data_IF_981691045655
#
_entry.id   IF_981691045655
#
_cell.length_a   1.000
_cell.length_b   1.000
_cell.length_c   1.000
_cell.angle_alpha   90.00
_cell.angle_beta   90.00
_cell.angle_gamma   90.00
#
_symmetry.space_group_name_H-M   'P 1'
#
loop_
_entity.id
_entity.type
_entity.pdbx_description
1 polymer ?
#
# COMPACT_ATOMS: atom_id res chain seq x y z
N UNK A 1 21.38 -32.48 -53.01
CA UNK A 1 22.92 -32.60 -52.14
C UNK A 1 23.04 -31.96 -51.11
N UNK A 2 24.54 -31.03 -51.72
CA UNK A 2 24.65 -30.02 -50.74
C UNK A 2 23.56 -28.87 -50.48
N UNK A 3 22.71 -28.22 -51.36
CA UNK A 3 21.35 -27.31 -50.79
C UNK A 3 20.82 -27.33 -50.28
N UNK A 4 20.10 -29.70 -50.16
CA UNK A 4 18.94 -29.52 -49.42
C UNK A 4 19.32 -30.04 -48.15
N UNK A 5 20.38 -30.57 -47.77
CA UNK A 5 21.12 -30.65 -46.47
C UNK A 5 21.53 -29.65 -45.77
N UNK A 6 21.40 -28.14 -46.62
CA UNK A 6 22.20 -26.90 -46.27
C UNK A 6 20.28 -26.30 -45.50
N UNK A 7 19.40 -26.55 -46.54
CA UNK A 7 18.26 -26.03 -46.23
C UNK A 7 17.72 -26.79 -45.18
N UNK A 8 18.25 -27.90 -44.67
CA UNK A 8 17.30 -28.81 -43.27
C UNK A 8 18.40 -28.22 -42.33
N UNK A 9 20.01 -27.88 -42.57
CA UNK A 9 20.20 -27.39 -41.11
C UNK A 9 19.60 -25.45 -40.59
N UNK A 10 19.42 -24.99 -41.64
CA UNK A 10 18.72 -23.75 -41.62
C UNK A 10 17.43 -23.48 -40.85
N UNK A 11 16.68 -24.55 -41.49
CA UNK A 11 15.34 -24.73 -41.24
C UNK A 11 15.55 -25.38 -39.46
N UNK A 12 16.61 -26.04 -38.92
CA UNK A 12 16.33 -27.00 -37.85
C UNK A 12 17.00 -25.62 -36.75
N UNK A 13 18.08 -24.48 -37.46
CA UNK A 13 18.23 -23.43 -36.36
C UNK A 13 17.15 -22.76 -36.49
N UNK A 14 16.43 -22.28 -37.37
CA UNK A 14 15.31 -21.91 -37.27
C UNK A 14 13.97 -22.04 -36.21
N UNK A 15 14.09 -23.27 -35.93
CA UNK A 15 13.43 -24.07 -35.35
C UNK A 15 13.82 -23.67 -33.84
N UNK A 16 14.99 -23.86 -33.31
CA UNK A 16 15.76 -23.96 -32.45
C UNK A 16 15.30 -22.76 -31.88
N UNK A 17 15.80 -20.90 -32.62
CA UNK A 17 15.36 -19.71 -32.55
C UNK A 17 13.88 -20.01 -32.34
N UNK A 18 13.02 -20.05 -32.78
CA UNK A 18 11.53 -19.89 -32.59
C UNK A 18 11.00 -20.46 -31.38
N UNK A 19 11.54 -21.94 -31.10
CA UNK A 19 11.50 -22.82 -29.71
C UNK A 19 11.72 -21.79 -28.52
N UNK A 20 12.89 -20.98 -28.39
CA UNK A 20 13.59 -20.13 -27.77
C UNK A 20 12.86 -18.95 -27.46
N UNK A 21 12.39 -18.36 -28.66
CA UNK A 21 11.30 -17.36 -28.59
C UNK A 21 10.03 -17.27 -27.68
N UNK A 22 9.25 -18.82 -28.32
CA UNK A 22 8.28 -19.40 -27.32
C UNK A 22 8.78 -19.47 -26.35
N UNK A 23 9.43 -20.01 -25.79
CA UNK A 23 9.50 -19.95 -24.42
C UNK A 23 10.05 -18.29 -23.51
N UNK A 24 10.77 -17.80 -24.11
CA UNK A 24 10.92 -16.20 -23.65
C UNK A 24 9.36 -15.45 -23.23
N UNK A 25 8.74 -15.64 -24.91
CA UNK A 25 7.23 -15.58 -24.93
C UNK A 25 6.57 -15.49 -23.30
N UNK A 26 6.79 -17.05 -23.19
CA UNK A 26 5.99 -17.41 -21.47
C UNK A 26 6.61 -17.48 -20.39
N UNK A 27 7.94 -16.77 -20.39
CA UNK A 27 8.50 -16.06 -18.90
C UNK A 27 7.76 -14.83 -19.05
N UNK A 28 8.15 -13.91 -20.15
CA UNK A 28 7.46 -12.45 -19.92
C UNK A 28 6.04 -12.68 -19.16
N UNK A 29 5.24 -13.47 -20.17
CA UNK A 29 3.96 -13.83 -19.83
C UNK A 29 3.83 -14.31 -17.64
N UNK A 30 4.60 -14.98 -17.40
CA UNK A 30 4.82 -15.15 -15.79
C UNK A 30 5.48 -14.03 -15.20
N UNK A 31 6.46 -13.52 -16.06
CA UNK A 31 6.79 -12.19 -14.38
C UNK A 31 6.03 -10.97 -14.99
N UNK A 32 4.67 -10.84 -15.91
CA UNK A 32 3.72 -9.81 -15.95
C UNK A 32 5.01 -8.81 -16.90
N UNK A 33 5.52 -9.11 -17.62
CA UNK A 33 6.43 -7.98 -18.42
C UNK A 33 5.77 -7.64 -19.72
N UNK A 34 5.01 -7.38 -19.89
CA UNK A 34 3.07 -7.36 -20.78
C UNK A 34 4.15 -6.21 -22.11
N UNK A 35 4.81 -5.54 -22.06
CA UNK A 35 5.48 -4.35 -23.18
C UNK A 35 6.75 -6.01 -24.10
N UNK A 36 7.09 -6.70 -23.23
CA UNK A 36 8.38 -7.45 -23.63
C UNK A 36 7.21 -8.69 -24.33
N UNK A 37 6.37 -9.38 -23.62
CA UNK A 37 6.18 -10.74 -23.74
C UNK A 37 5.07 -9.54 -25.22
N UNK A 38 4.72 -8.80 -25.56
CA UNK A 38 4.10 -8.20 -26.61
C UNK A 38 4.52 -7.93 -27.96
N UNK A 39 6.44 -7.95 -27.49
CA UNK A 39 7.54 -7.77 -28.75
C UNK A 39 7.28 -8.53 -29.23
N UNK A 40 7.99 -9.64 -28.23
CA UNK A 40 8.25 -11.44 -28.85
C UNK A 40 6.79 -11.61 -29.29
N UNK A 41 5.65 -11.31 -29.32
CA UNK A 41 4.73 -11.68 -29.80
C UNK A 41 4.30 -11.09 -31.16
N UNK A 42 5.01 -10.17 -31.35
CA UNK A 42 5.28 -9.66 -32.93
C UNK A 42 5.82 -10.02 -33.60
N UNK A 43 6.87 -10.22 -33.01
CA UNK A 43 8.73 -10.79 -33.80
C UNK A 43 8.18 -11.90 -34.32
N UNK A 44 7.26 -13.33 -33.53
CA UNK A 44 6.53 -14.46 -33.93
C UNK A 44 5.77 -14.00 -35.00
N UNK A 45 5.51 -12.78 -35.35
CA UNK A 45 4.15 -13.06 -35.88
C UNK A 45 2.75 -13.36 -36.00
N UNK A 46 2.54 -13.27 -34.35
CA UNK A 46 1.27 -13.94 -34.23
C UNK A 46 0.37 -13.20 -34.74
N UNK A 47 -0.95 -14.13 -35.23
CA UNK A 47 -1.71 -13.43 -36.34
C UNK A 47 -2.70 -12.86 -34.64
N UNK A 48 -3.78 -11.30 -35.68
CA UNK A 48 -4.56 -11.02 -34.80
C UNK A 48 -5.29 -11.83 -33.65
N UNK A 49 -5.85 -12.96 -33.89
CA UNK A 49 -6.54 -13.54 -32.92
C UNK A 49 -5.36 -13.75 -31.31
N UNK A 50 -4.64 -14.74 -31.69
CA UNK A 50 -3.30 -14.62 -30.86
C UNK A 50 -3.33 -13.54 -30.09
N UNK A 51 -3.07 -12.58 -30.56
CA UNK A 51 -2.62 -11.33 -30.16
C UNK A 51 -3.80 -11.08 -28.81
N UNK A 52 -4.62 -10.63 -29.77
CA UNK A 52 -6.28 -10.84 -28.70
C UNK A 52 -6.37 -11.51 -27.80
N UNK A 53 -5.55 -13.22 -27.72
CA UNK A 53 -5.82 -14.09 -26.35
C UNK A 53 -4.97 -14.06 -25.76
N UNK A 54 -3.79 -13.34 -26.14
CA UNK A 54 -2.71 -13.07 -25.14
C UNK A 54 -3.09 -11.51 -24.29
N UNK A 55 -3.49 -10.91 -25.00
CA UNK A 55 -4.20 -9.38 -24.50
C UNK A 55 -5.15 -9.83 -23.46
N UNK A 56 -6.32 -10.39 -23.67
CA UNK A 56 -7.26 -10.54 -22.41
C UNK A 56 -6.60 -11.98 -21.25
N UNK A 57 -5.54 -12.67 -21.59
CA UNK A 57 -4.55 -13.69 -20.32
C UNK A 57 -3.76 -12.23 -19.73
N UNK A 58 -3.22 -10.91 -20.35
CA UNK A 58 -2.61 -10.29 -19.55
C UNK A 58 -3.02 -8.75 -19.08
N UNK A 59 -4.56 -8.56 -19.41
CA UNK A 59 -5.29 -8.01 -19.04
C UNK A 59 -5.98 -8.53 -17.52
N UNK A 60 -6.35 -10.11 -17.47
CA UNK A 60 -6.47 -10.56 -16.33
C UNK A 60 -5.38 -10.56 -15.22
N UNK A 61 -4.19 -10.97 -15.59
CA UNK A 61 -3.17 -11.24 -14.69
C UNK A 61 -2.51 -9.48 -14.56
N UNK A 62 -2.45 -8.79 -14.97
CA UNK A 62 -2.42 -7.06 -14.47
C UNK A 62 -3.38 -6.38 -13.60
N UNK A 63 -5.15 -6.99 -13.94
CA UNK A 63 -5.59 -6.95 -13.06
C UNK A 63 -5.66 -7.42 -11.29
N UNK A 64 -5.56 -9.03 -11.44
CA UNK A 64 -5.11 -9.53 -10.26
C UNK A 64 -3.67 -8.70 -9.71
N UNK A 65 -2.90 -7.84 -10.36
CA UNK A 65 -1.66 -7.19 -9.54
C UNK A 65 -2.22 -5.73 -9.28
N UNK A 66 -3.34 -5.55 -9.85
CA UNK A 66 -3.88 -4.08 -9.47
C UNK A 66 -3.23 -3.09 -10.16
N UNK A 67 -2.36 -3.34 -11.80
CA UNK A 67 -2.40 -3.30 -12.47
C UNK A 67 -3.05 -2.09 -13.48
N UNK A 68 -4.12 -1.38 -12.93
CA UNK A 68 -5.24 -1.24 -14.15
C UNK A 68 -5.04 -0.29 -14.80
N UNK A 69 -4.44 0.59 -15.19
CA UNK A 69 -3.39 1.41 -15.98
C UNK A 69 -3.45 0.49 -17.14
N UNK A 70 -2.51 -0.19 -16.71
CA UNK A 70 -1.50 -1.39 -18.03
C UNK A 70 -2.53 -1.98 -18.84
N UNK A 71 -3.46 -2.53 -17.89
CA UNK A 71 -4.65 -3.39 -18.15
C UNK A 71 -5.63 -2.51 -19.20
N UNK A 72 -5.70 -1.39 -18.69
CA UNK A 72 -6.68 -0.46 -19.34
C UNK A 72 -5.83 0.23 -20.77
N UNK A 73 -4.40 -0.09 -21.15
CA UNK A 73 -3.85 0.15 -22.09
C UNK A 73 -4.03 -1.23 -23.02
N UNK A 74 -3.99 -2.56 -23.03
CA UNK A 74 -3.96 -3.17 -23.28
C UNK A 74 -5.49 -3.19 -24.33
N UNK A 75 -6.05 -3.10 -23.66
CA UNK A 75 -7.57 -3.24 -24.13
C UNK A 75 -7.83 -2.08 -24.70
N UNK A 76 -7.32 -1.11 -24.93
CA UNK A 76 -7.01 0.05 -25.80
C UNK A 76 -6.17 -0.16 -27.24
N UNK A 77 -5.33 -0.98 -27.08
CA UNK A 77 -4.13 -1.31 -28.03
C UNK A 77 -4.76 -2.35 -29.36
N UNK A 78 -4.90 -3.55 -28.14
CA UNK A 78 -4.85 -4.90 -28.84
C UNK A 78 -6.12 -5.05 -29.02
N UNK A 79 -7.25 -4.93 -28.27
CA UNK A 79 -8.78 -5.65 -28.21
C UNK A 79 -9.42 -4.31 -29.09
N UNK A 80 -9.26 -3.08 -28.94
CA UNK A 80 -10.17 -2.18 -29.33
C UNK A 80 -11.36 -2.24 -28.46
N UNK A 81 -11.22 -2.65 -27.10
CA UNK A 81 -12.54 -2.56 -26.40
C UNK A 81 -12.09 -1.38 -25.42
N UNK A 82 -13.18 -0.26 -25.93
CA UNK A 82 -13.34 1.23 -24.80
C UNK A 82 -13.80 0.96 -23.71
N UNK A 83 -14.76 0.64 -23.63
CA UNK A 83 -15.83 0.18 -22.74
C UNK A 83 -14.97 -0.21 -21.79
N UNK A 84 -14.29 -1.46 -21.57
CA UNK A 84 -13.70 -2.18 -21.02
C UNK A 84 -11.78 -1.47 -20.54
N UNK A 85 -11.87 -0.45 -21.21
CA UNK A 85 -10.62 0.34 -20.46
C UNK A 85 -11.15 1.51 -19.98
N UNK A 86 -12.10 1.74 -20.30
CA UNK A 86 -12.87 2.99 -19.55
C UNK A 86 -13.09 2.40 -18.08
N UNK A 87 -13.69 1.82 -18.06
CA UNK A 87 -13.93 0.71 -16.63
C UNK A 87 -12.90 0.30 -15.66
N UNK A 88 -11.76 0.04 -16.58
CA UNK A 88 -10.16 -0.10 -16.10
C UNK A 88 -9.39 1.02 -15.31
N UNK A 89 -9.54 2.21 -16.35
CA UNK A 89 -9.10 3.63 -15.68
C UNK A 89 -9.65 3.64 -14.66
N UNK A 90 -10.83 4.18 -14.41
CA UNK A 90 -11.81 4.34 -13.70
C UNK A 90 -11.53 4.00 -11.86
N UNK A 91 -11.38 2.48 -12.46
CA UNK A 91 -10.85 1.39 -11.35
C UNK A 91 -9.22 1.60 -10.93
N UNK A 92 -8.39 2.29 -12.05
CA UNK A 92 -7.29 2.60 -11.59
C UNK A 92 -7.13 4.29 -11.02
N UNK A 93 -8.77 4.77 -10.84
CA UNK A 93 -8.56 6.13 -10.59
C UNK A 93 -7.73 7.00 -11.03
N UNK A 94 -7.59 6.66 -12.63
CA UNK A 94 -7.32 7.98 -13.62
C UNK A 94 -8.30 8.26 -14.47
N UNK A 95 -9.75 9.21 -14.08
CA UNK A 95 -10.42 9.48 -14.27
C UNK A 95 -10.06 10.62 -15.41
N UNK A 96 -9.33 11.50 -15.39
CA UNK A 96 -8.72 11.98 -16.66
C UNK A 96 -8.79 11.30 -17.81
N UNK A 97 -7.92 10.49 -18.18
CA UNK A 97 -7.49 9.36 -19.19
C UNK A 97 -8.84 8.45 -19.22
N UNK A 98 -9.62 8.48 -18.53
CA UNK A 98 -11.00 7.75 -18.78
C UNK A 98 -11.56 8.93 -19.49
N UNK A 99 -11.71 9.86 -19.25
CA UNK A 99 -12.87 11.09 -19.93
C UNK A 99 -12.39 11.45 -21.70
N UNK A 100 -10.86 11.59 -21.11
CA UNK A 100 -9.92 11.27 -22.43
C UNK A 100 -10.24 10.69 -23.54
N UNK A 101 -10.53 9.22 -23.21
CA UNK A 101 -10.68 7.72 -24.56
C UNK A 101 -12.00 7.78 -24.42
N UNK A 102 -12.99 8.57 -23.42
CA UNK A 102 -14.47 8.43 -24.38
C UNK A 102 -14.60 9.36 -25.19
N UNK A 103 -13.89 10.94 -24.99
CA UNK A 103 -13.57 11.58 -26.09
C UNK A 103 -13.08 11.41 -27.24
N UNK A 104 -11.78 10.64 -27.62
CA UNK A 104 -10.93 10.54 -28.14
C UNK A 104 -11.81 9.30 -28.82
N UNK A 105 -12.82 8.35 -28.74
CA UNK A 105 -13.67 7.19 -29.31
C UNK A 105 -14.96 7.43 -29.50
N UNK A 106 -15.02 8.66 -29.25
CA UNK A 106 -16.66 9.04 -29.47
C UNK A 106 -17.74 8.22 -29.03
N UNK A 107 -17.52 7.70 -27.83
CA UNK A 107 -18.33 7.43 -26.83
C UNK A 107 -18.70 7.92 -25.44
N UNK A 108 -18.91 9.02 -25.67
CA UNK A 108 -19.26 10.40 -24.68
C UNK A 108 -20.49 9.68 -23.86
N UNK A 109 -21.33 8.86 -24.41
CA UNK A 109 -22.39 7.65 -23.32
C UNK A 109 -21.56 7.75 -21.87
N UNK A 110 -20.29 6.75 -22.26
CA UNK A 110 -19.77 6.30 -20.97
C UNK A 110 -19.16 6.83 -19.65
N UNK A 111 -19.37 8.27 -20.41
CA UNK A 111 -18.91 9.43 -19.16
C UNK A 111 -20.29 9.20 -18.08
N UNK A 112 -21.36 9.49 -18.73
CA UNK A 112 -22.43 9.03 -17.33
C UNK A 112 -22.70 7.61 -17.21
N UNK A 113 -22.72 7.24 -18.22
CA UNK A 113 -22.66 5.57 -17.55
C UNK A 113 -21.73 5.14 -16.84
N UNK A 114 -20.66 5.24 -16.68
CA UNK A 114 -19.76 4.38 -16.23
C UNK A 114 -18.42 5.24 -15.78
N UNK A 115 -18.09 6.54 -15.84
CA UNK A 115 -17.36 7.18 -15.56
C UNK A 115 -17.84 8.02 -14.08
N UNK A 116 -18.71 8.75 -14.32
CA UNK A 116 -19.60 9.44 -13.10
C UNK A 116 -20.00 8.38 -11.96
N UNK A 117 -20.88 7.61 -12.10
CA UNK A 117 -20.72 6.40 -11.14
C UNK A 117 -19.76 5.84 -10.64
N UNK A 118 -18.57 5.26 -11.29
CA UNK A 118 -17.21 5.29 -10.61
C UNK A 118 -16.80 6.08 -10.02
N UNK A 119 -16.97 7.42 -10.00
CA UNK A 119 -16.51 8.71 -9.43
C UNK A 119 -17.04 8.80 -8.24
N UNK A 120 -18.76 8.01 -7.75
CA UNK A 120 -19.22 8.36 -6.77
C UNK A 120 -18.74 7.23 -5.96
N UNK A 121 -18.85 5.85 -6.51
CA UNK A 121 -18.67 4.81 -5.99
C UNK A 121 -17.10 5.08 -5.05
N UNK A 122 -16.00 5.79 -5.95
CA UNK A 122 -14.97 5.82 -5.29
C UNK A 122 -14.91 6.84 -4.01
N UNK A 123 -15.46 7.93 -4.44
CA UNK A 123 -16.13 9.06 -3.29
C UNK A 123 -16.53 8.31 -1.89
N UNK A 124 -17.41 7.28 -1.88
CA UNK A 124 -18.22 7.01 -1.10
C UNK A 124 -17.01 5.85 -0.40
N UNK A 125 -16.23 5.09 -1.08
CA UNK A 125 -14.99 4.18 -0.57
C UNK A 125 -14.38 5.05 0.46
N UNK A 126 -13.57 5.99 -0.23
CA UNK A 126 -12.53 6.82 0.25
C UNK A 126 -13.16 7.57 1.72
N UNK A 127 -14.04 8.22 1.42
CA UNK A 127 -14.73 8.51 2.53
C UNK A 127 -15.06 7.66 3.80
N UNK A 128 -15.41 6.50 3.67
CA UNK A 128 -15.63 5.23 4.65
C UNK A 128 -14.13 5.01 5.05
N UNK A 129 -13.35 4.70 4.59
CA UNK A 129 -11.77 4.65 4.39
C UNK A 129 -11.32 5.61 5.43
N UNK A 130 -11.28 7.27 5.12
CA UNK A 130 -11.05 8.68 6.04
C UNK A 130 -11.67 8.21 7.42
N UNK A 131 -13.35 8.14 7.30
CA UNK A 131 -13.91 7.62 8.89
C UNK A 131 -13.59 6.50 10.06
N UNK A 132 -13.12 5.52 9.18
CA UNK A 132 -12.50 4.77 9.68
C UNK A 132 -11.35 4.55 10.37
N UNK A 133 -10.14 5.24 9.06
CA UNK A 133 -8.67 5.57 9.97
C UNK A 133 -9.01 6.52 11.12
N UNK A 134 -9.71 7.00 11.13
CA UNK A 134 -9.68 8.36 12.34
C UNK A 134 -10.33 7.49 13.53
N UNK A 135 -11.60 6.67 13.38
CA UNK A 135 -12.11 6.52 14.68
C UNK A 135 -11.06 5.24 14.91
N UNK A 136 -10.44 4.51 13.69
CA UNK A 136 -9.32 3.73 14.73
C UNK A 136 -8.05 4.27 15.26
N UNK A 137 -7.64 5.39 14.63
CA UNK A 137 -6.47 6.12 15.49
C UNK A 137 -6.72 6.47 16.62
N UNK A 138 -8.26 7.28 16.85
CA UNK A 138 -8.41 7.47 18.33
C UNK A 138 -8.31 6.51 19.30
N UNK A 139 -9.29 5.49 18.78
CA UNK A 139 -9.18 4.02 19.71
C UNK A 139 -8.02 3.72 19.97
N UNK A 140 -7.43 3.82 19.04
CA UNK A 140 -6.04 3.01 19.38
C UNK A 140 -5.15 3.95 20.43
N UNK A 141 -5.35 5.17 20.24
CA UNK A 141 -4.36 6.11 21.23
C UNK A 141 -5.44 6.79 22.80
N UNK A 142 -6.61 6.03 22.83
CA UNK A 142 -7.17 6.30 23.80
C UNK A 142 -6.72 5.12 24.87
N UNK A 143 -6.36 3.89 23.89
CA UNK A 143 -6.38 2.62 24.53
C UNK A 143 -4.98 2.74 25.04
N UNK A 144 -4.05 3.19 24.22
CA UNK A 144 -2.96 3.41 24.60
C UNK A 144 -2.73 4.58 26.18
N UNK A 145 -3.00 5.66 26.13
CA UNK A 145 -3.45 6.40 27.21
C UNK A 145 -3.62 5.58 28.56
N UNK A 146 -4.66 4.78 28.40
CA UNK A 146 -5.18 3.73 29.42
C UNK A 146 -4.09 2.67 30.04
N UNK A 147 -3.14 2.17 28.95
CA UNK A 147 -2.15 1.10 29.10
C UNK A 147 -1.08 1.99 29.82
N UNK A 148 -0.64 2.90 29.32
CA UNK A 148 0.32 3.97 30.16
C UNK A 148 -0.26 4.44 31.40
N UNK A 149 -1.14 4.73 31.78
CA UNK A 149 -1.79 4.63 33.12
C UNK A 149 -1.82 3.65 34.31
N UNK A 150 -2.31 2.56 33.64
CA UNK A 150 -2.33 1.09 34.55
C UNK A 150 -0.60 0.97 34.95
N UNK A 151 0.12 0.97 33.90
CA UNK A 151 2.10 0.83 34.20
C UNK A 151 2.20 1.63 34.71
N UNK A 152 2.12 2.69 34.70
CA UNK A 152 2.45 3.74 35.96
C UNK A 152 2.02 3.35 37.50
N UNK A 153 0.52 3.18 37.60
CA UNK A 153 -0.20 2.92 38.82
C UNK A 153 0.68 1.38 39.28
N UNK A 154 1.01 0.66 38.56
CA UNK A 154 1.28 -0.71 39.01
C UNK A 154 2.67 -0.57 39.48
N UNK A 155 3.79 0.49 38.92
CA UNK A 155 4.95 0.75 39.39
C UNK A 155 4.84 1.21 40.55
N UNK A 156 3.91 2.18 40.70
CA UNK A 156 3.74 3.32 42.29
C UNK A 156 2.89 1.67 43.18
N UNK A 157 2.26 0.97 42.55
CA UNK A 157 2.09 0.24 43.90
C UNK A 157 3.12 -1.37 44.17
N UNK A 158 4.13 -1.57 43.27
CA UNK A 158 5.12 -2.44 43.60
C UNK A 158 6.35 -1.42 44.23
N UNK A 159 5.98 -0.37 45.03
CA UNK A 159 6.86 0.28 45.47
C UNK A 159 8.32 0.43 44.69
N UNK A 160 8.87 0.43 43.75
CA UNK A 160 9.77 0.78 43.21
C UNK A 160 9.62 2.59 42.40
N UNK A 161 10.78 3.29 43.81
CA UNK A 161 10.09 4.34 42.93
C UNK A 161 10.96 5.68 41.69
N UNK A 162 10.26 5.70 40.95
CA UNK A 162 10.85 6.25 39.56
C UNK A 162 12.23 7.53 39.42
N UNK A 163 13.18 6.35 39.98
CA UNK A 163 14.58 7.72 40.25
C UNK A 163 15.61 6.34 40.44
N UNK A 164 15.31 5.16 39.70
CA UNK A 164 16.49 4.07 39.44
C UNK A 164 16.64 4.35 38.05
N UNK A 165 17.42 5.53 37.44
CA UNK A 165 18.12 4.85 36.28
C UNK A 165 18.74 3.48 35.46
N UNK A 166 19.27 2.52 36.36
CA UNK A 166 19.26 1.19 36.49
C UNK A 166 17.94 0.19 36.47
N UNK A 167 16.75 1.15 36.25
CA UNK A 167 15.71 -0.03 36.46
C UNK A 167 15.02 -0.42 34.79
N UNK A 168 15.63 0.96 33.88
CA UNK A 168 15.19 0.82 32.53
C UNK A 168 15.93 -0.34 31.65
N UNK A 169 17.31 -0.56 32.24
CA UNK A 169 17.54 -2.23 31.54
C UNK A 169 16.89 -3.52 32.54
N UNK A 170 16.71 -3.14 33.31
CA UNK A 170 15.97 -4.21 33.79
C UNK A 170 14.38 -4.35 33.47
N UNK A 171 14.18 -5.37 32.41
CA UNK A 171 13.60 -5.44 31.64
C UNK A 171 12.57 -6.65 33.26
N UNK A 172 11.48 -5.74 33.37
CA UNK A 172 10.42 -6.42 34.36
C UNK A 172 9.68 -7.61 33.69
N UNK A 173 10.21 -7.88 33.01
CA UNK A 173 10.30 -9.31 31.71
C UNK A 173 10.81 -10.57 32.72
N UNK A 174 11.51 -10.66 33.42
CA UNK A 174 12.49 -12.07 34.17
C UNK A 174 12.26 -11.98 35.34
N UNK A 175 10.88 -13.22 35.65
CA UNK A 175 10.57 -13.94 36.77
C UNK A 175 10.12 -13.83 37.65
N UNK A 176 8.75 -13.88 37.80
CA UNK A 176 7.87 -14.42 38.69
C UNK A 176 8.06 -16.04 38.56
N UNK A 177 8.51 -16.30 38.16
CA UNK A 177 8.97 -17.96 38.33
C UNK A 177 10.47 -18.11 39.08
N UNK A 178 10.83 -16.90 39.04
CA UNK A 178 12.58 -17.40 39.63
C UNK A 178 12.57 -17.30 41.19
N UNK A 179 11.42 -16.53 41.57
CA UNK A 179 11.72 -16.53 43.36
C UNK A 179 11.73 -17.59 44.00
N UNK A 180 11.80 -18.99 43.44
CA UNK A 180 11.78 -20.11 44.01
C UNK A 180 13.36 -20.90 44.22
N UNK A 181 14.27 -20.60 43.11
CA UNK A 181 15.64 -20.99 43.73
C UNK A 181 16.44 -20.54 43.73
N UNK A 182 16.32 -19.13 44.34
CA UNK A 182 17.77 -18.58 44.56
C UNK A 182 18.57 -18.16 45.89
N UNK A 183 18.14 -19.60 46.60
CA UNK A 183 18.71 -20.03 47.85
C UNK A 183 19.95 -20.99 47.45
N UNK A 184 20.30 -21.42 46.63
CA UNK A 184 20.98 -22.47 46.33
C UNK A 184 21.86 -22.25 45.16
N UNK A 185 23.04 -21.42 45.01
CA UNK A 185 24.79 -22.31 44.37
C UNK A 185 25.81 -20.93 45.17
N UNK A 186 26.34 -20.22 46.02
CA UNK A 186 27.10 -19.93 46.65
C UNK A 186 28.21 -21.01 46.56
N UNK A 187 29.41 -20.90 45.57
CA UNK A 187 30.64 -21.97 45.68
C UNK A 187 30.20 -23.03 44.40
N UNK A 188 31.26 -22.56 43.53
CA UNK A 188 32.34 -23.56 42.96
C UNK A 188 32.86 -22.74 41.61
N UNK A 189 34.05 -22.45 42.16
CA UNK A 189 34.73 -21.92 40.84
C UNK A 189 35.33 -22.82 39.82
N UNK A 190 35.23 -22.12 38.61
CA UNK A 190 36.66 -22.89 37.73
C UNK A 190 35.49 -23.87 36.49
N UNK A 191 35.59 -23.10 35.38
CA UNK A 191 36.66 -23.86 34.15
C UNK A 191 36.48 -23.54 32.63
N UNK A 192 37.24 -22.85 32.61
CA UNK A 192 36.96 -22.43 31.19
C UNK A 192 37.13 -23.57 30.05
N UNK A 193 35.77 -22.97 29.24
CA UNK A 193 35.46 -24.26 27.88
C UNK A 193 34.70 -23.63 26.49
N UNK A 194 35.74 -22.80 26.17
CA UNK A 194 35.53 -22.51 24.32
C UNK A 194 34.96 -23.64 23.90
N UNK A 195 33.90 -23.57 23.44
CA UNK A 195 33.02 -25.03 22.37
C UNK A 195 31.89 -24.02 21.59
N UNK A 196 32.13 -24.04 20.25
CA UNK A 196 31.32 -23.21 18.99
C UNK A 196 30.02 -24.09 19.17
N UNK A 197 29.05 -23.47 19.01
CA UNK A 197 28.11 -24.04 17.82
C UNK A 197 27.19 -22.91 17.21
N UNK A 198 27.03 -23.25 15.98
CA UNK A 198 26.16 -22.07 15.07
C UNK A 198 24.57 -23.02 15.01
N UNK A 199 24.29 -23.41 15.68
CA UNK A 199 23.27 -23.77 16.45
C UNK A 199 22.07 -22.71 16.87
N UNK A 200 23.26 -21.76 17.65
CA UNK A 200 22.52 -20.88 18.41
C UNK A 200 21.70 -19.66 17.75
N UNK A 201 21.90 -19.55 16.44
CA UNK A 201 21.37 -18.42 15.44
C UNK A 201 20.36 -19.00 15.09
N UNK A 202 19.89 -20.05 14.63
CA UNK A 202 18.83 -20.58 14.24
C UNK A 202 17.79 -20.31 15.13
N UNK A 203 17.77 -21.31 16.82
CA UNK A 203 16.93 -20.77 17.90
C UNK A 203 16.71 -19.63 18.24
N UNK A 204 17.40 -18.30 18.26
CA UNK A 204 17.50 -17.22 17.97
C UNK A 204 16.52 -16.55 17.23
N UNK A 205 16.89 -16.56 15.65
CA UNK A 205 15.84 -16.40 14.64
C UNK A 205 14.66 -16.73 14.94
N UNK A 206 14.11 -18.36 15.58
CA UNK A 206 12.47 -18.86 15.53
C UNK A 206 12.25 -18.32 17.02
N UNK A 207 13.22 -17.66 18.12
CA UNK A 207 12.96 -17.41 19.28
C UNK A 207 12.26 -15.65 18.90
N UNK A 208 13.04 -15.08 17.99
CA UNK A 208 12.85 -13.78 17.75
C UNK A 208 11.83 -13.16 16.66
N UNK A 209 11.61 -14.35 15.77
CA UNK A 209 10.05 -14.34 15.35
C UNK A 209 8.89 -14.46 16.03
N UNK A 210 8.53 -15.75 17.22
CA UNK A 210 8.52 -15.65 17.86
C UNK A 210 7.94 -14.62 18.71
N UNK A 211 8.81 -14.24 19.31
CA UNK A 211 8.62 -13.03 20.39
C UNK A 211 8.10 -11.73 19.20
N UNK A 212 8.63 -11.31 17.69
CA UNK A 212 7.82 -10.39 17.02
C UNK A 212 6.53 -10.78 16.79
N UNK A 213 6.12 -11.75 16.15
CA UNK A 213 4.67 -12.77 16.60
C UNK A 213 3.75 -11.96 17.73
N UNK A 214 4.48 -12.10 18.85
CA UNK A 214 3.91 -11.70 19.88
C UNK A 214 3.64 -10.22 20.49
N UNK A 215 5.11 -9.61 19.65
CA UNK A 215 4.81 -8.34 19.84
C UNK A 215 3.66 -7.39 18.85
N UNK A 216 3.38 -8.38 17.95
CA UNK A 216 2.31 -8.28 17.03
C UNK A 216 0.78 -8.46 17.32
N UNK A 217 0.65 -9.37 18.57
CA UNK A 217 -0.37 -9.52 19.27
C UNK A 217 -1.44 -8.27 19.98
N UNK A 218 -2.54 -8.48 19.52
CA UNK A 218 -3.05 -7.20 19.54
C UNK A 218 -3.84 -7.54 20.90
N UNK A 219 -3.72 -8.47 21.80
CA UNK A 219 -4.21 -8.61 22.88
C UNK A 219 -4.13 -8.11 24.06
N UNK A 220 -5.90 -7.69 24.22
CA UNK A 220 -5.36 -6.59 25.67
C UNK A 220 -5.04 -7.15 26.50
N UNK A 221 -4.39 -6.49 27.78
CA UNK A 221 -3.53 -6.93 28.69
C UNK A 221 -2.59 -7.65 28.68
N UNK A 222 -1.76 -7.86 27.73
CA UNK A 222 -0.36 -8.13 26.90
C UNK A 222 0.81 -7.78 26.99
N UNK A 223 1.98 -8.42 27.66
CA UNK A 223 2.84 -7.55 27.90
C UNK A 223 3.45 -6.27 26.98
N UNK A 224 3.25 -6.56 25.74
CA UNK A 224 3.61 -6.50 24.42
C UNK A 224 2.16 -5.20 23.98
N UNK A 225 1.47 -4.57 24.59
CA UNK A 225 0.05 -4.00 24.08
C UNK A 225 0.45 -2.76 23.81
N UNK A 226 1.93 -2.13 24.66
CA UNK A 226 2.50 -1.03 24.14
C UNK A 226 3.03 -0.59 23.22
N UNK A 227 3.77 -1.50 22.81
CA UNK A 227 4.87 -1.41 21.77
C UNK A 227 3.75 -1.60 20.48
N UNK A 228 3.16 -2.60 20.77
CA UNK A 228 1.88 -2.88 19.05
C UNK A 228 1.38 -1.51 19.30
N UNK A 229 0.69 -0.62 19.67
CA UNK A 229 -0.10 0.24 19.81
C UNK A 229 0.86 1.27 18.90
N UNK A 230 1.77 1.59 19.90
CA UNK A 230 2.99 2.32 19.20
C UNK A 230 3.28 2.57 17.25
N UNK A 231 2.99 0.82 17.56
CA UNK A 231 3.67 0.28 15.79
C UNK A 231 2.36 0.53 14.91
N UNK A 232 1.43 0.20 15.06
CA UNK A 232 -0.13 0.56 14.82
C UNK A 232 -0.60 1.85 14.55
N UNK A 233 -0.32 2.51 15.26
CA UNK A 233 -0.58 4.25 15.67
C UNK A 233 0.46 4.96 13.89
N UNK A 234 1.80 4.18 14.14
CA UNK A 234 2.73 4.70 12.60
C UNK A 234 2.17 4.40 12.11
N UNK A 235 1.48 3.31 11.74
CA UNK A 235 0.91 2.85 10.35
C UNK A 235 -0.26 3.29 10.13
N UNK A 236 -1.14 3.73 10.88
CA UNK A 236 -2.05 4.70 10.86
C UNK A 236 -1.09 6.33 10.11
N UNK A 237 -0.04 6.65 10.22
CA UNK A 237 0.45 8.12 9.85
C UNK A 237 0.83 7.36 8.42
N UNK A 238 1.42 6.74 7.75
CA UNK A 238 1.76 5.87 6.67
C UNK A 238 0.92 6.26 5.82
N UNK A 239 -0.42 5.24 5.96
CA UNK A 239 -1.83 5.26 5.41
C UNK A 239 -2.27 6.88 5.23
N UNK A 240 -2.21 7.46 6.36
CA UNK A 240 -2.96 9.01 5.92
C UNK A 240 -2.32 9.67 5.25
N UNK A 241 -0.58 9.39 4.82
CA UNK A 241 0.50 9.90 3.76
C UNK A 241 -0.33 9.27 2.22
N UNK A 242 -0.66 8.35 2.28
CA UNK A 242 -0.79 7.37 0.92
C UNK A 242 -2.41 7.84 0.29
N UNK A 243 -3.16 7.99 1.70
CA UNK A 243 -4.47 8.64 0.97
C UNK A 243 -4.39 10.00 0.46
N UNK A 244 -3.44 11.14 0.71
CA UNK A 244 -3.58 12.23 -0.23
C UNK A 244 -3.32 12.19 -1.42
N UNK A 245 -2.75 10.99 -2.38
CA UNK A 245 -2.93 11.25 -3.85
C UNK A 245 -3.99 11.18 -4.27
N UNK A 246 -4.70 9.78 -3.74
CA UNK A 246 -6.63 9.16 -4.31
C UNK A 246 -7.69 10.73 -3.79
N UNK A 247 -6.89 11.22 -2.83
CA UNK A 247 -8.06 11.89 -2.34
C UNK A 247 -8.00 13.57 -2.85
N UNK A 248 -6.77 14.06 -3.20
CA UNK A 248 -6.45 14.75 -4.18
C UNK A 248 -7.06 14.63 -5.77
N UNK A 249 -6.97 14.07 -6.12
CA UNK A 249 -7.25 13.56 -7.43
C UNK A 249 -8.58 13.11 -7.51
N UNK A 250 -9.73 12.47 -6.44
CA UNK A 250 -11.02 12.44 -6.18
C UNK A 250 -11.59 13.69 -6.31
N UNK A 251 -11.28 14.76 -5.40
CA UNK A 251 -11.51 16.07 -5.56
C UNK A 251 -11.47 16.85 -6.42
N UNK A 252 -10.59 16.64 -7.11
CA UNK A 252 -10.45 17.39 -8.86
C UNK A 252 -11.26 16.66 -9.76
N UNK A 253 -11.70 15.49 -9.94
CA UNK A 253 -12.59 14.99 -10.55
C UNK A 253 -14.11 14.99 -10.38
N UNK A 254 -14.35 14.87 -9.19
CA UNK A 254 -15.56 15.26 -9.32
C UNK A 254 -16.01 16.85 -8.48
N UNK A 255 -15.05 18.13 -9.01
CA UNK A 255 -15.50 19.10 -9.17
C UNK A 255 -15.46 19.10 -10.80
N UNK A 256 -14.61 18.59 -11.88
CA UNK A 256 -14.83 18.48 -13.05
C UNK A 256 -16.40 18.32 -13.62
N UNK A 257 -16.87 16.84 -12.48
CA UNK A 257 -18.25 17.08 -13.05
C UNK A 257 -19.51 17.31 -12.37
N UNK A 258 -19.47 18.29 -11.60
CA UNK A 258 -20.05 19.21 -11.18
C UNK A 258 -20.84 18.48 -9.44
N UNK A 259 -19.82 17.53 -8.96
CA UNK A 259 -20.72 17.00 -7.69
C UNK A 259 -19.71 17.93 -6.47
N UNK A 260 -20.46 19.33 -6.57
CA UNK A 260 -19.71 20.07 -5.59
C UNK A 260 -19.66 19.62 -4.11
N UNK A 261 -20.57 19.39 -3.55
CA UNK A 261 -21.23 19.05 -2.40
C UNK A 261 -20.25 17.76 -1.63
N UNK A 262 -19.67 16.38 -2.67
CA UNK A 262 -19.34 15.32 -2.10
C UNK A 262 -17.60 15.96 -2.51
N UNK A 263 -17.43 16.82 -3.53
CA UNK A 263 -15.95 17.62 -3.39
C UNK A 263 -15.91 17.55 -2.06
N UNK A 264 -16.41 18.98 -1.51
CA UNK A 264 -16.35 19.99 -0.13
C UNK A 264 -16.48 19.09 0.57
N UNK A 265 -16.82 18.00 1.04
CA UNK A 265 -17.62 17.13 1.86
C UNK A 265 -16.25 16.27 2.13
N UNK A 266 -15.69 15.83 1.50
CA UNK A 266 -14.16 14.82 1.17
C UNK A 266 -13.33 15.54 1.72
N UNK A 267 -13.20 16.71 1.24
CA UNK A 267 -12.39 17.79 1.30
C UNK A 267 -12.07 18.24 3.01
N UNK A 268 -13.37 18.45 3.77
CA UNK A 268 -13.91 18.75 4.84
C UNK A 268 -13.76 17.81 5.65
N UNK A 269 -13.99 16.07 5.32
CA UNK A 269 -13.47 15.33 5.88
C UNK A 269 -11.75 15.23 6.22
N UNK A 270 -11.27 15.15 5.12
CA UNK A 270 -9.76 14.52 5.00
C UNK A 270 -9.26 16.05 5.83
N UNK A 271 -9.55 17.24 5.57
CA UNK A 271 -8.58 17.93 7.03
C UNK A 271 -9.02 17.63 8.00
N UNK A 272 -10.46 17.87 8.27
CA UNK A 272 -10.27 17.14 10.11
C UNK A 272 -10.04 15.97 10.42
N UNK A 273 -9.83 14.89 9.39
CA UNK A 273 -8.63 14.12 9.86
C UNK A 273 -7.10 14.43 9.86
N UNK A 274 -6.59 14.76 9.00
CA UNK A 274 -5.41 15.68 9.14
C UNK A 274 -5.00 16.43 10.36
N UNK A 275 -5.85 17.27 11.20
CA UNK A 275 -5.98 17.98 12.05
C UNK A 275 -5.80 17.45 13.18
N UNK A 276 -6.76 15.93 13.48
CA UNK A 276 -6.68 15.10 14.12
C UNK A 276 -5.66 14.60 14.26
N UNK A 277 -5.16 14.02 13.12
CA UNK A 277 -3.56 13.46 13.59
C UNK A 277 -2.49 14.67 13.52
N UNK A 278 -2.38 15.61 13.82
CA UNK A 278 -2.07 17.09 13.91
C UNK A 278 -1.94 17.51 15.53
N UNK A 279 -3.16 17.81 16.29
CA UNK A 279 -3.54 17.45 17.89
C UNK A 279 -3.03 16.52 18.45
N UNK A 280 -3.53 15.20 17.88
CA UNK A 280 -3.42 14.04 18.77
C UNK A 280 -1.79 13.54 18.65
N UNK A 281 -1.61 13.76 17.56
CA UNK A 281 -0.13 12.90 16.85
C UNK A 281 1.53 13.68 17.31
N UNK A 282 0.84 14.38 18.42
CA UNK A 282 2.40 14.79 19.27
C UNK A 282 2.41 13.22 20.09
N UNK A 283 2.99 12.28 19.30
CA UNK A 283 3.97 10.95 19.43
C UNK A 283 5.57 11.81 19.87
N UNK A 284 6.26 11.77 20.78
CA UNK A 284 7.59 11.88 20.96
C UNK A 284 8.39 12.17 19.48
N UNK A 285 9.46 12.54 19.69
CA UNK A 285 9.70 13.32 18.42
C UNK A 285 10.71 12.49 17.40
N UNK A 286 9.92 11.46 16.44
CA UNK A 286 11.01 10.39 15.70
C UNK A 286 10.52 11.65 14.66
N UNK A 287 12.06 11.96 14.21
CA UNK A 287 12.21 12.95 13.17
C UNK A 287 12.06 13.14 11.84
N UNK A 288 10.66 12.26 11.40
CA UNK A 288 9.93 12.85 10.50
C UNK A 288 9.02 13.20 9.75
N UNK A 289 8.32 14.32 10.99
CA UNK A 289 7.64 15.29 10.75
C UNK A 289 7.48 16.63 10.41
N UNK A 290 8.70 17.03 9.36
CA UNK A 290 8.72 17.67 8.80
C UNK A 290 8.33 17.62 7.10
N UNK A 291 8.23 16.46 7.06
CA UNK A 291 7.49 16.47 5.94
C UNK A 291 5.90 16.41 5.77
N UNK A 292 5.17 16.94 6.51
CA UNK A 292 3.58 17.39 6.82
C UNK A 292 4.01 18.68 6.28
N UNK A 293 4.72 19.49 6.21
CA UNK A 293 4.56 21.19 6.38
C UNK A 293 4.54 21.54 4.52
N UNK A 294 5.09 20.84 3.83
CA UNK A 294 4.63 21.04 2.33
C UNK A 294 3.34 21.25 2.27
N UNK A 295 2.73 19.96 2.49
CA UNK A 295 1.24 19.82 1.77
C UNK A 295 0.00 21.08 1.76
N UNK A 296 -0.08 22.18 2.78
CA UNK A 296 -1.00 23.18 2.78
C UNK A 296 -0.82 24.26 1.87
N UNK A 297 0.61 24.41 0.99
CA UNK A 297 0.61 24.85 0.25
C UNK A 297 0.01 24.70 -1.06
N UNK A 298 0.55 23.14 -1.24
CA UNK A 298 0.37 22.29 -2.10
C UNK A 298 -1.54 22.40 -2.75
N UNK A 299 -2.15 22.11 -1.72
CA UNK A 299 -4.43 22.15 -1.70
C UNK A 299 -4.46 23.48 -1.82
N UNK A 300 -3.90 24.51 -1.05
CA UNK A 300 -4.32 26.05 -1.28
C UNK A 300 -3.75 26.95 -2.18
N UNK A 301 -2.82 25.89 -2.60
CA UNK A 301 -1.87 27.05 -4.20
C UNK A 301 -2.69 26.62 -5.45
N UNK A 302 -3.94 25.44 -5.59
CA UNK A 302 -4.68 25.39 -6.71
C UNK A 302 -5.81 25.89 -6.29
N UNK A 303 -5.95 27.48 -6.37
CA UNK A 303 -7.30 28.34 -6.08
C UNK A 303 -7.98 27.95 -6.87
N UNK A 304 -9.04 26.74 -7.53
CA UNK A 304 -10.26 26.72 -8.32
C UNK A 304 -11.03 27.27 -8.08
N UNK A 305 -11.20 27.74 -7.04
CA UNK A 305 -12.33 28.87 -6.38
C UNK A 305 -11.91 30.47 -6.18
N UNK A 306 -11.39 31.34 -6.95
CA UNK A 306 -11.67 32.91 -6.90
C UNK A 306 -13.60 32.70 -7.30
N UNK A 307 -13.65 33.26 -5.95
CA UNK A 307 -15.19 33.52 -5.98
C UNK A 307 -14.77 35.23 -6.68
N UNK A 308 -14.62 35.74 -8.22
CA UNK A 308 -14.70 36.75 -8.79
C UNK A 308 -14.47 36.27 -10.24
N UNK A 309 -15.89 36.19 -10.94
CA UNK A 309 -15.99 36.40 -12.51
C UNK A 309 -17.50 36.12 -12.29
N UNK A 310 -18.40 37.73 -11.73
CA UNK A 310 -19.52 38.28 -12.90
C UNK A 310 -19.60 38.51 -14.28
N UNK A 311 -20.25 37.46 -15.01
CA UNK A 311 -20.72 38.15 -15.99
C UNK A 311 -19.87 38.13 -17.14
N UNK A 312 -19.07 37.22 -17.65
CA UNK A 312 -18.99 37.10 -19.54
C UNK A 312 -19.37 35.96 -20.19
N UNK A 313 -20.91 35.81 -20.09
CA UNK A 313 -21.50 35.60 -21.65
C UNK A 313 -22.95 35.76 -21.49
N UNK A 314 -22.90 36.89 -22.21
CA UNK A 314 -24.31 38.08 -22.27
C UNK A 314 -24.04 38.63 -23.61
N UNK A 315 -24.18 38.36 -24.87
CA UNK A 315 -24.34 38.16 -26.27
C UNK A 315 -24.39 36.60 -27.02
#
# INVERSE_FOLDING_TARGET
>A
LIKEEYAEYLFSILEYEEAGIKKALKSFMMAGLWKDAFSVAFELQLNGDRIKELSDYLTDFLCEKRLYLDAARLNLDYTQNVSAAVELYVKGADYSEAVRICHLSKESNLIETVVKPGVIDAYNMLLEEIDNLKTNFLKQKERLKVVREEKARKILAMGLLPHDDKLNDIDIMSDTSSMATTRITAYTGASNRTGMSNASSLRSARAKRKNERKKASSKEGGIYEEEYLNTSLQKHLINLKSLYSPTTNLIKSLSIFNFLQESKTLQSRFKDLTETFKTEGQLEPVKEAKIIFDVEEKIYGVSYFREDEKSVYSK
#
